data_IF_125769295926
#
_entry.id   IF_125769295926
#
_cell.length_a   1.000
_cell.length_b   1.000
_cell.length_c   1.000
_cell.angle_alpha   90.00
_cell.angle_beta   90.00
_cell.angle_gamma   90.00
#
_symmetry.space_group_name_H-M   'P 1'
#
loop_
_entity.id
_entity.type
_entity.pdbx_description
1 polymer ?
#
# COMPACT_ATOMS: atom_id res chain seq x y z
N UNK A 1 -3.65 9.65 0.65
CA UNK A 1 -4.99 8.75 1.14
C UNK A 1 -4.67 8.08 -0.70
N UNK A 2 -4.60 6.85 -0.49
CA UNK A 2 -4.41 6.19 -2.14
C UNK A 2 -5.85 5.89 -1.77
N UNK A 3 -6.35 6.02 -3.03
CA UNK A 3 -7.58 5.49 -3.39
C UNK A 3 -7.21 4.27 -4.43
N UNK A 4 -8.21 3.34 -3.91
CA UNK A 4 -8.22 1.86 -4.51
C UNK A 4 -10.10 1.70 -5.00
N UNK A 5 -10.74 2.73 -4.32
CA UNK A 5 -12.54 2.95 -4.62
C UNK A 5 -12.20 2.57 -6.35
N UNK A 6 -13.42 1.66 -7.20
CA UNK A 6 -13.44 1.76 -8.75
C UNK A 6 -13.97 3.08 -9.02
N UNK A 7 -13.96 4.39 -8.06
CA UNK A 7 -14.47 5.02 -9.09
C UNK A 7 -13.51 5.86 -9.00
N UNK A 8 -11.97 6.20 -8.41
CA UNK A 8 -10.74 6.37 -8.73
C UNK A 8 -10.34 5.82 -9.97
N UNK A 9 -10.35 5.07 -10.01
CA UNK A 9 -10.02 4.05 -11.62
C UNK A 9 -10.86 4.28 -12.57
N UNK A 10 -11.82 5.43 -12.62
CA UNK A 10 -12.40 5.97 -13.54
C UNK A 10 -12.11 6.75 -14.97
N UNK A 11 -10.39 6.62 -15.30
CA UNK A 11 -9.09 7.38 -15.47
C UNK A 11 -9.88 7.83 -17.20
N UNK A 12 -9.96 8.86 -17.72
CA UNK A 12 -10.49 9.10 -19.24
C UNK A 12 -9.32 9.34 -19.91
N UNK A 13 -10.03 9.51 -21.11
CA UNK A 13 -9.00 9.43 -22.50
C UNK A 13 -7.87 10.04 -22.88
N UNK A 14 -7.58 11.91 -21.60
CA UNK A 14 -6.42 12.35 -21.55
C UNK A 14 -5.34 11.38 -20.52
N UNK A 15 -6.09 10.86 -19.32
CA UNK A 15 -5.08 10.23 -18.67
C UNK A 15 -4.28 8.77 -19.42
N UNK A 16 -4.72 8.32 -20.36
CA UNK A 16 -4.02 7.23 -20.85
C UNK A 16 -3.42 8.33 -22.31
N UNK A 17 -3.71 8.61 -22.93
CA UNK A 17 -2.97 10.10 -23.94
C UNK A 17 -1.90 10.24 -23.35
N UNK A 18 -2.02 10.98 -21.98
CA UNK A 18 -0.56 11.43 -21.17
C UNK A 18 0.59 10.48 -20.72
N UNK A 19 -0.26 9.29 -20.31
CA UNK A 19 0.74 8.51 -19.92
C UNK A 19 1.24 7.39 -20.99
N UNK A 20 0.40 7.12 -22.16
CA UNK A 20 1.38 7.08 -23.35
C UNK A 20 2.29 7.82 -24.31
N UNK A 21 2.05 8.94 -24.02
CA UNK A 21 3.46 9.76 -24.62
C UNK A 21 4.37 10.33 -23.83
N UNK A 22 4.02 10.24 -22.68
CA UNK A 22 5.30 9.91 -21.39
C UNK A 22 6.35 9.24 -21.44
N UNK A 23 7.46 9.78 -21.27
CA UNK A 23 8.80 9.29 -21.64
C UNK A 23 9.47 8.62 -20.35
N UNK A 24 8.96 8.88 -19.09
CA UNK A 24 8.84 8.62 -17.54
C UNK A 24 8.30 9.07 -16.82
N UNK A 25 7.67 7.92 -15.96
CA UNK A 25 6.83 8.12 -14.72
C UNK A 25 7.59 8.63 -13.23
N UNK A 26 6.81 9.46 -12.69
CA UNK A 26 7.09 10.16 -11.43
C UNK A 26 6.10 10.03 -10.48
N UNK A 27 6.47 9.13 -9.37
CA UNK A 27 5.46 8.71 -8.23
C UNK A 27 6.37 8.90 -7.01
N UNK A 28 5.36 9.67 -5.71
CA UNK A 28 5.37 9.74 -4.37
C UNK A 28 6.65 9.35 -4.21
N UNK A 29 6.51 8.31 -3.99
CA UNK A 29 7.58 7.14 -3.89
C UNK A 29 7.97 5.95 -4.79
N UNK A 30 8.82 5.85 -4.84
CA UNK A 30 9.52 4.11 -5.84
C UNK A 30 9.16 2.65 -4.96
N UNK A 31 7.72 2.12 -5.26
CA UNK A 31 7.27 0.73 -4.91
C UNK A 31 8.25 -0.17 -5.07
N UNK A 32 9.23 0.22 -5.30
CA UNK A 32 10.20 -1.08 -5.24
C UNK A 32 10.98 -1.46 -3.73
N UNK A 33 11.00 -0.28 -3.32
CA UNK A 33 11.69 0.28 -1.99
C UNK A 33 11.23 0.08 -1.01
N UNK A 34 9.72 -0.52 -1.08
CA UNK A 34 8.43 -0.22 0.14
C UNK A 34 9.11 -1.18 1.00
N UNK A 35 9.11 -2.61 0.26
CA UNK A 35 9.30 -3.72 1.18
C UNK A 35 10.88 -3.65 1.72
N UNK A 36 11.98 -3.23 1.18
CA UNK A 36 13.09 -3.42 1.96
C UNK A 36 13.06 -2.52 2.91
N UNK A 37 12.47 -1.44 2.45
CA UNK A 37 12.51 -0.26 4.03
C UNK A 37 11.70 -0.93 5.09
N UNK A 38 10.74 -1.36 4.71
CA UNK A 38 9.45 -2.37 6.06
C UNK A 38 10.82 -3.28 6.50
N UNK A 39 11.64 -3.95 5.99
CA UNK A 39 12.20 -4.88 6.44
C UNK A 39 13.34 -4.34 7.03
N UNK A 40 13.66 -3.26 6.80
CA UNK A 40 15.47 -2.35 7.64
C UNK A 40 14.17 -1.72 9.27
N UNK A 41 13.08 -1.26 8.63
CA UNK A 41 12.65 -0.96 9.91
C UNK A 41 11.32 -1.77 10.81
N UNK A 42 11.08 -3.24 10.42
CA UNK A 42 10.15 -3.92 11.01
C UNK A 42 10.42 -5.31 10.62
N UNK A 43 11.46 -5.66 10.28
CA UNK A 43 11.89 -6.94 10.00
C UNK A 43 13.02 -8.04 10.59
N UNK A 44 13.26 -7.19 12.48
CA UNK A 44 13.30 -7.72 12.92
C UNK A 44 12.35 -7.54 14.21
N UNK A 45 11.26 -7.26 13.87
CA UNK A 45 9.82 -7.75 15.28
C UNK A 45 10.49 -9.47 15.17
N UNK A 46 10.65 -9.59 16.19
CA UNK A 46 10.36 -10.94 16.98
C UNK A 46 8.70 -10.27 17.83
N UNK A 47 8.08 -11.43 17.79
CA UNK A 47 7.01 -10.83 18.56
C UNK A 47 7.28 -10.89 20.01
N UNK A 48 7.97 -9.77 20.69
CA UNK A 48 7.77 -8.91 21.03
C UNK A 48 5.66 -8.78 21.60
N UNK A 49 4.82 -10.29 21.44
CA UNK A 49 4.31 -10.30 22.04
C UNK A 49 3.96 -9.31 23.65
N UNK A 50 3.03 -8.70 23.12
CA UNK A 50 2.31 -7.60 24.98
C UNK A 50 2.95 -8.80 26.11
N UNK A 51 4.40 -9.15 26.25
CA UNK A 51 5.04 -9.55 27.75
C UNK A 51 4.99 -8.30 28.52
N UNK A 52 3.54 -8.00 29.02
CA UNK A 52 3.10 -7.45 29.79
C UNK A 52 4.51 -7.84 30.94
N UNK A 53 5.03 -6.75 31.61
CA UNK A 53 6.12 -6.74 32.89
C UNK A 53 5.50 -7.53 33.81
N UNK A 54 5.30 -8.80 34.29
CA UNK A 54 5.19 -10.03 34.95
C UNK A 54 6.45 -11.37 35.44
N UNK A 55 5.75 -11.60 36.56
CA UNK A 55 6.37 -13.38 36.52
C UNK A 55 6.93 -13.92 35.33
N UNK A 56 7.77 -14.46 35.52
CA UNK A 56 8.41 -15.32 34.46
C UNK A 56 8.50 -14.90 33.00
N UNK A 57 8.72 -13.12 32.99
CA UNK A 57 9.61 -12.71 31.82
C UNK A 57 10.69 -13.91 30.83
N UNK A 58 11.63 -14.63 31.37
CA UNK A 58 12.59 -14.69 30.75
C UNK A 58 12.49 -16.34 30.42
N UNK A 59 11.21 -16.68 31.18
CA UNK A 59 10.63 -18.59 31.14
C UNK A 59 9.76 -17.97 30.10
N UNK A 60 9.00 -17.13 29.71
CA UNK A 60 7.74 -16.59 29.07
C UNK A 60 8.71 -16.61 27.45
N UNK A 61 9.83 -15.56 27.56
CA UNK A 61 10.71 -15.12 26.35
C UNK A 61 11.32 -16.35 25.43
N UNK A 62 11.48 -17.36 26.19
CA UNK A 62 12.54 -18.85 25.86
C UNK A 62 11.15 -20.07 25.74
N UNK A 63 9.74 -19.44 26.20
CA UNK A 63 9.41 -20.81 26.15
C UNK A 63 8.98 -21.27 24.86
N UNK A 64 9.49 -22.70 24.24
CA UNK A 64 8.82 -23.63 23.20
C UNK A 64 7.90 -24.14 23.36
N UNK A 65 6.43 -23.43 22.33
CA UNK A 65 5.34 -24.46 22.36
C UNK A 65 5.18 -25.53 21.43
N UNK A 66 4.65 -26.81 22.08
CA UNK A 66 4.82 -27.77 20.78
C UNK A 66 3.70 -27.55 20.25
N UNK A 67 3.78 -27.63 18.38
CA UNK A 67 2.96 -27.63 17.69
C UNK A 67 1.51 -28.34 17.42
N UNK A 68 0.49 -27.02 17.88
CA UNK A 68 -1.13 -27.27 17.74
C UNK A 68 -1.54 -27.63 16.21
N UNK A 69 -1.77 -28.79 16.06
CA UNK A 69 -2.56 -28.71 14.91
C UNK A 69 -3.32 -27.42 13.99
N UNK A 70 -3.87 -26.43 15.31
CA UNK A 70 -4.72 -25.17 14.77
C UNK A 70 -3.33 -23.92 14.14
N UNK A 71 -1.93 -24.39 14.81
CA UNK A 71 -0.95 -23.50 14.38
C UNK A 71 -0.51 -23.46 12.94
N UNK A 72 -0.49 -25.41 12.84
CA UNK A 72 0.08 -25.40 11.66
C UNK A 72 -0.91 -25.40 10.53
N UNK A 73 -2.70 -25.47 10.70
CA UNK A 73 -3.59 -25.08 9.98
C UNK A 73 -3.17 -23.09 9.45
N UNK A 74 -3.28 -22.59 10.66
CA UNK A 74 -2.65 -21.07 10.30
C UNK A 74 -1.56 -20.87 9.36
N UNK A 75 -0.31 -21.73 9.52
CA UNK A 75 0.17 -21.71 8.64
C UNK A 75 0.49 -21.90 7.26
N UNK A 76 -0.51 -22.77 7.04
CA UNK A 76 -1.10 -23.29 5.77
C UNK A 76 -2.04 -22.20 5.16
N UNK A 77 -2.48 -21.73 5.87
CA UNK A 77 -3.77 -20.69 5.66
C UNK A 77 -3.17 -19.38 5.78
N UNK A 78 -1.59 -19.21 5.67
CA UNK A 78 -1.00 -17.79 6.48
C UNK A 78 -1.31 -16.81 5.42
N UNK A 79 -2.25 -15.67 5.35
CA UNK A 79 -2.34 -14.96 3.98
C UNK A 79 -1.41 -13.98 4.83
N UNK A 80 -0.57 -13.55 3.74
CA UNK A 80 0.33 -12.76 3.90
C UNK A 80 0.06 -10.91 3.74
N UNK A 81 -0.45 -10.64 4.54
CA UNK A 81 -0.96 -9.37 4.72
C UNK A 81 0.08 -8.24 3.97
N UNK A 82 1.24 -8.55 4.38
CA UNK A 82 2.15 -7.82 3.79
C UNK A 82 1.98 -7.59 2.51
N UNK A 83 1.76 -8.84 1.64
CA UNK A 83 1.53 -8.81 0.25
C UNK A 83 0.32 -8.04 -0.01
N UNK A 84 -0.56 -8.55 1.20
CA UNK A 84 -1.99 -7.38 0.42
C UNK A 84 -2.07 -5.52 0.68
N UNK A 85 -1.30 -5.24 1.71
CA UNK A 85 -1.08 -4.08 1.55
C UNK A 85 -0.42 -3.40 0.73
N UNK A 86 0.73 -4.19 0.20
CA UNK A 86 1.71 -3.78 -0.87
C UNK A 86 0.90 -3.52 -2.31
N UNK A 87 0.48 -4.76 -2.68
CA UNK A 87 0.14 -4.93 -4.00
C UNK A 87 -1.43 -5.04 -4.48
N UNK A 88 -2.13 -4.77 -3.66
CA UNK A 88 -3.66 -4.94 -3.56
C UNK A 88 -4.21 -4.17 -2.97
N UNK A 89 -4.38 -3.89 -1.55
CA UNK A 89 -4.74 -3.06 -0.77
C UNK A 89 -5.84 -3.57 -0.52
N UNK A 90 -6.44 -4.88 -0.62
CA UNK A 90 -7.86 -4.97 -0.93
C UNK A 90 -8.52 -5.15 0.44
N UNK A 91 -9.55 -4.74 1.12
CA UNK A 91 -10.63 -4.92 1.92
C UNK A 91 -11.58 -6.04 2.09
N UNK A 92 -11.19 -7.40 2.78
CA UNK A 92 -12.14 -7.85 2.31
C UNK A 92 -13.97 -7.66 2.04
N UNK A 93 -14.21 -7.05 3.52
CA UNK A 93 -15.41 -5.96 3.46
C UNK A 93 -15.97 -5.26 2.26
N UNK A 94 -15.38 -4.95 1.39
CA UNK A 94 -16.07 -3.76 0.07
C UNK A 94 -15.32 -4.21 -1.01
N UNK A 95 -14.59 -5.70 -1.12
CA UNK A 95 -14.20 -5.98 -2.29
C UNK A 95 -15.12 -5.94 -3.50
N UNK A 96 -16.23 -5.85 -3.53
CA UNK A 96 -17.33 -5.24 -4.42
C UNK A 96 -16.86 -4.18 -5.53
N UNK A 97 -16.61 -3.22 -4.43
CA UNK A 97 -16.42 -1.60 -4.48
C UNK A 97 -14.89 -0.82 -4.66
N UNK A 98 -14.10 -2.15 -4.41
CA UNK A 98 -12.00 -1.64 -4.82
C UNK A 98 -11.93 -2.32 -6.38
N UNK A 99 -10.98 -1.98 -6.38
CA UNK A 99 -9.85 -2.12 -7.96
C UNK A 99 -9.20 -3.55 -7.24
N UNK A 100 -8.49 -4.03 -7.92
CA UNK A 100 -7.54 -5.11 -7.58
C UNK A 100 -6.23 -4.41 -7.00
N UNK A 101 -5.34 -3.39 -7.42
CA UNK A 101 -4.68 -2.54 -6.53
C UNK A 101 -5.26 -1.06 -6.81
N UNK A 102 -4.32 -0.11 -5.91
CA UNK A 102 -4.50 1.34 -5.89
C UNK A 102 -3.40 2.31 -7.05
N UNK A 103 -4.36 3.42 -7.03
CA UNK A 103 -3.68 4.17 -8.57
C UNK A 103 -2.80 4.22 -8.84
N UNK A 104 -1.45 4.73 -7.52
CA UNK A 104 -0.06 4.72 -7.88
C UNK A 104 0.60 3.41 -8.25
N UNK A 105 0.23 2.19 -7.69
CA UNK A 105 0.32 0.74 -8.10
C UNK A 105 0.38 0.94 -9.75
N UNK A 106 -0.67 0.80 -9.90
CA UNK A 106 -1.61 0.73 -11.34
C UNK A 106 -0.49 1.85 -12.56
N UNK A 107 -0.61 2.71 -12.03
CA UNK A 107 0.57 3.63 -12.75
C UNK A 107 1.74 3.27 -12.66
N UNK A 108 2.53 2.76 -11.91
CA UNK A 108 3.46 2.12 -11.63
C UNK A 108 3.84 1.05 -12.70
N UNK A 109 3.36 0.19 -13.00
CA UNK A 109 3.06 -1.40 -13.71
C UNK A 109 2.70 -0.79 -15.04
N UNK A 110 2.08 0.21 -15.05
CA UNK A 110 1.56 0.71 -16.55
C UNK A 110 2.93 1.35 -16.83
N UNK A 111 4.15 2.10 -16.13
CA UNK A 111 5.31 2.55 -16.11
C UNK A 111 6.31 1.56 -17.17
N UNK A 112 6.80 0.45 -16.06
CA UNK A 112 6.96 -0.51 -15.86
C UNK A 112 7.05 -1.66 -17.07
N UNK A 113 5.74 -1.90 -17.26
CA UNK A 113 4.95 -2.85 -18.71
C UNK A 113 5.31 -2.35 -19.67
N UNK A 114 5.82 -0.70 -20.25
CA UNK A 114 6.18 -0.08 -21.23
C UNK A 114 7.51 0.56 -21.08
N UNK A 115 8.21 -0.29 -20.95
CA UNK A 115 9.90 -0.15 -20.09
C UNK A 115 9.75 1.52 -20.24
N UNK A 116 9.43 1.74 -19.15
CA UNK A 116 9.13 3.73 -19.17
C UNK A 116 9.86 3.50 -17.07
N UNK A 117 11.47 4.03 -17.28
CA UNK A 117 11.79 4.43 -16.25
C UNK A 117 10.92 5.34 -14.75
N UNK A 118 10.73 4.27 -13.56
CA UNK A 118 9.71 4.92 -12.67
C UNK A 118 10.76 5.97 -11.64
N UNK A 119 10.43 7.05 -11.41
CA UNK A 119 11.01 7.76 -10.62
C UNK A 119 10.50 7.80 -9.20
N UNK A 120 11.11 8.06 -7.91
CA UNK A 120 10.39 8.40 -6.49
C UNK A 120 10.75 10.13 -7.01
N UNK A 121 9.65 10.73 -6.53
CA UNK A 121 9.92 12.34 -6.31
C UNK A 121 10.75 12.96 -4.94
N UNK A 122 10.18 11.37 -3.80
CA UNK A 122 10.84 11.77 -2.85
C UNK A 122 11.75 10.86 -2.06
N UNK A 123 12.85 11.15 -1.58
CA UNK A 123 13.54 10.20 -0.54
C UNK A 123 12.61 9.57 0.23
N UNK A 124 12.67 8.18 0.34
CA UNK A 124 11.86 7.10 1.24
C UNK A 124 11.87 7.96 2.82
N UNK A 125 13.63 7.61 3.00
CA UNK A 125 13.85 8.14 4.41
C UNK A 125 13.89 9.34 5.21
N UNK A 126 14.01 10.34 4.26
CA UNK A 126 13.48 11.58 4.42
C UNK A 126 11.84 11.75 4.67
N UNK A 127 10.95 11.47 3.42
CA UNK A 127 9.26 11.34 3.59
C UNK A 127 9.26 10.35 4.69
N UNK A 128 9.76 9.27 5.50
CA UNK A 128 9.42 8.84 6.63
C UNK A 128 9.62 9.93 7.68
N UNK A 129 10.58 10.04 7.48
CA UNK A 129 11.14 10.97 8.73
C UNK A 129 10.00 12.36 9.05
N UNK A 130 10.06 12.70 8.02
CA UNK A 130 8.48 13.75 7.78
C UNK A 130 7.44 13.25 8.35
N UNK A 131 6.77 12.44 7.72
CA UNK A 131 5.70 11.94 8.01
C UNK A 131 5.40 11.65 9.39
N UNK A 132 6.52 10.63 10.04
CA UNK A 132 6.65 10.18 11.55
C UNK A 132 6.94 11.89 12.37
N UNK A 133 7.00 12.87 12.33
CA UNK A 133 7.60 13.87 12.74
C UNK A 133 5.85 14.66 12.68
N UNK A 134 5.25 14.72 11.53
CA UNK A 134 4.16 15.45 11.76
C UNK A 134 2.77 14.52 12.43
N UNK A 135 2.95 13.20 12.67
CA UNK A 135 2.35 12.27 13.75
C UNK A 135 2.05 13.05 14.90
N UNK A 136 3.16 13.69 15.44
CA UNK A 136 3.29 14.08 16.62
C UNK A 136 1.91 14.88 17.26
N UNK A 137 1.35 15.71 16.28
CA UNK A 137 0.72 16.76 16.30
C UNK A 137 -0.09 16.81 15.04
N UNK A 138 -1.28 15.79 14.82
CA UNK A 138 -2.07 15.96 13.34
C UNK A 138 -3.07 17.04 13.47
N UNK A 139 -4.60 17.34 14.17
CA UNK A 139 -5.11 17.69 14.23
C UNK A 139 -5.55 18.48 15.68
N UNK A 140 -5.97 19.80 14.77
CA UNK A 140 -6.47 20.71 16.34
C UNK A 140 -7.09 20.84 16.85
N UNK A 141 -7.48 21.45 18.05
CA UNK A 141 -8.26 21.26 19.50
C UNK A 141 -9.36 21.12 19.15
N UNK A 142 -9.93 21.99 18.02
CA UNK A 142 -10.90 22.64 17.95
C UNK A 142 -10.83 22.69 16.10
N UNK A 143 -11.73 22.39 15.42
CA UNK A 143 -11.68 22.65 13.53
C UNK A 143 -12.15 24.21 13.68
N UNK A 144 -11.98 24.46 12.77
CA UNK A 144 -12.26 26.13 12.22
C UNK A 144 -13.77 25.68 12.27
N UNK A 145 -14.68 26.92 12.29
CA UNK A 145 -16.31 26.91 12.79
C UNK A 145 -16.72 26.56 11.64
N UNK A 146 -16.35 27.03 10.56
CA UNK A 146 -17.02 26.66 9.08
C UNK A 146 -17.15 25.38 8.84
N UNK A 147 -15.99 24.62 9.55
CA UNK A 147 -15.94 23.12 8.83
C UNK A 147 -16.56 22.24 9.64
N UNK A 148 -16.79 23.37 11.56
CA UNK A 148 -17.85 22.37 12.02
C UNK A 148 -19.57 22.56 11.61
N UNK A 149 -19.72 23.59 11.43
CA UNK A 149 -21.09 23.78 10.51
C UNK A 149 -21.32 22.93 9.59
N UNK A 150 -20.20 22.88 8.71
CA UNK A 150 -20.63 21.60 6.90
C UNK A 150 -20.23 20.25 8.08
N UNK A 151 -20.34 20.13 8.95
CA UNK A 151 -20.23 18.46 9.12
C UNK A 151 -21.37 18.20 9.96
N UNK A 152 -22.26 19.45 10.60
CA UNK A 152 -23.42 19.23 10.95
C UNK A 152 -24.48 19.02 9.88
N UNK A 153 -24.25 18.80 8.68
CA UNK A 153 -25.08 18.76 7.43
C UNK A 153 -24.58 18.19 6.45
N UNK A 154 -23.33 17.63 6.27
CA UNK A 154 -23.17 16.46 5.45
C UNK A 154 -22.41 15.27 6.56
N UNK A 155 -22.27 14.08 5.82
CA UNK A 155 -21.51 12.58 6.41
C UNK A 155 -19.90 13.29 6.09
N UNK A 156 -18.90 12.97 6.68
CA UNK A 156 -17.52 13.65 6.31
C UNK A 156 -16.93 12.52 5.09
N UNK A 157 -17.28 11.26 5.45
CA UNK A 157 -16.83 10.32 4.96
C UNK A 157 -17.00 10.55 3.00
N UNK A 158 -18.80 10.60 3.09
CA UNK A 158 -19.06 11.01 1.64
C UNK A 158 -18.86 12.61 1.07
N UNK A 159 -18.27 13.62 1.52
CA UNK A 159 -18.22 14.80 1.46
C UNK A 159 -16.60 14.67 1.04
N UNK A 160 -15.75 14.19 1.96
CA UNK A 160 -14.39 14.01 1.06
C UNK A 160 -14.01 13.14 -0.09
N UNK A 161 -14.88 12.28 -0.75
CA UNK A 161 -15.50 11.37 -1.52
C UNK A 161 -15.64 12.79 -3.05
N UNK A 162 -17.22 13.46 -2.38
CA UNK A 162 -17.56 14.09 -3.32
C UNK A 162 -16.34 15.48 -3.86
N UNK A 163 -15.62 16.07 -2.97
CA UNK A 163 -14.69 16.67 -3.29
C UNK A 163 -13.76 16.43 -4.46
N UNK A 164 -13.34 14.83 -3.73
CA UNK A 164 -12.50 14.34 -5.00
C UNK A 164 -12.60 14.23 -5.91
N UNK A 165 -14.16 13.81 -6.07
CA UNK A 165 -14.84 13.55 -7.89
C UNK A 165 -15.19 14.50 -8.26
N UNK A 166 -15.49 15.67 -7.63
CA UNK A 166 -15.80 17.40 -8.23
C UNK A 166 -14.34 17.83 -8.63
N UNK A 167 -12.82 17.64 -8.29
CA UNK A 167 -11.68 17.58 -8.75
C UNK A 167 -11.49 19.42 -7.82
N UNK A 168 -12.02 19.07 -6.65
CA UNK A 168 -11.87 20.71 -5.83
C UNK A 168 -11.21 20.73 -4.84
N UNK A 169 -9.71 21.09 -5.54
CA UNK A 169 -8.52 20.47 -5.14
C UNK A 169 -8.19 21.89 -3.43
N UNK A 170 -8.84 22.93 -3.92
CA UNK A 170 -9.21 24.19 -3.18
C UNK A 170 -9.81 24.41 -1.84
N UNK A 171 -10.92 23.21 -1.85
CA UNK A 171 -11.47 23.01 -1.20
C UNK A 171 -10.94 21.64 0.12
N UNK A 172 -10.34 20.96 -0.96
CA UNK A 172 -9.51 20.16 -0.25
C UNK A 172 -8.70 20.35 0.82
N UNK A 173 -7.62 21.46 -0.11
CA UNK A 173 -6.49 22.04 0.76
C UNK A 173 -7.02 22.75 2.20
N UNK A 174 -8.41 23.69 1.83
CA UNK A 174 -8.98 24.38 2.94
C UNK A 174 -9.89 23.24 3.53
N UNK A 175 -10.20 21.90 3.63
CA UNK A 175 -10.59 21.22 4.46
C UNK A 175 -9.49 20.45 5.97
N UNK A 176 -8.41 20.50 5.35
CA UNK A 176 -6.76 19.97 5.94
C UNK A 176 -6.52 21.37 6.17
N UNK A 177 -6.78 22.78 5.77
CA UNK A 177 -6.61 23.66 6.70
C UNK A 177 -7.08 24.06 8.06
N UNK A 178 -8.40 23.62 7.93
CA UNK A 178 -9.41 23.23 8.39
C UNK A 178 -9.22 22.60 9.85
N UNK A 179 -8.54 21.53 10.17
CA UNK A 179 -9.17 20.33 10.57
C UNK A 179 -7.16 20.23 11.22
N UNK A 180 -6.34 20.34 10.65
CA UNK A 180 -4.91 20.01 11.07
C UNK A 180 -3.95 21.12 11.09
N UNK A 181 -2.91 20.71 12.07
CA UNK A 181 -2.51 22.00 12.63
C UNK A 181 -1.46 22.35 11.89
N UNK A 182 -1.22 23.73 11.75
CA UNK A 182 0.09 24.22 11.15
C UNK A 182 1.48 23.30 10.81
N UNK A 183 1.46 22.25 11.99
CA UNK A 183 2.71 21.92 12.85
C UNK A 183 2.89 20.56 11.79
N UNK A 184 1.99 19.98 11.45
CA UNK A 184 1.04 18.59 10.80
C UNK A 184 1.30 19.18 9.16
N UNK A 185 0.49 19.92 9.09
CA UNK A 185 0.77 20.66 7.25
C UNK A 185 1.72 20.93 6.62
N UNK A 186 2.65 21.22 7.25
CA UNK A 186 4.36 22.02 7.05
C UNK A 186 5.45 20.26 6.66
N UNK A 187 5.05 19.37 7.72
CA UNK A 187 5.78 18.36 7.59
C UNK A 187 5.01 17.34 6.66
N UNK A 188 3.60 17.35 6.55
CA UNK A 188 3.10 16.03 6.16
C UNK A 188 2.79 16.44 4.60
N UNK A 189 3.23 18.10 4.01
CA UNK A 189 2.82 18.59 3.26
C UNK A 189 3.68 19.53 2.78
N UNK A 190 4.00 20.69 3.23
CA UNK A 190 4.45 21.77 2.39
C UNK A 190 5.94 21.43 2.45
N UNK A 191 7.19 21.06 3.21
CA UNK A 191 8.41 20.65 3.01
C UNK A 191 8.46 19.47 1.52
N UNK A 192 7.62 18.71 1.77
CA UNK A 192 7.13 17.17 0.76
C UNK A 192 7.32 17.68 -0.35
N UNK A 193 5.90 18.63 -0.28
CA UNK A 193 5.99 19.54 -1.95
C UNK A 193 6.71 19.84 -2.48
N UNK A 194 7.82 20.71 -1.96
CA UNK A 194 9.07 21.60 -2.42
C UNK A 194 10.06 20.35 -2.76
N UNK A 195 10.35 19.26 -2.08
CA UNK A 195 10.71 18.51 -2.78
C UNK A 195 10.63 17.86 -3.87
N UNK A 196 9.06 17.33 -3.82
CA UNK A 196 8.61 16.88 -5.17
C UNK A 196 8.93 17.65 -6.13
N UNK A 197 8.42 18.79 -5.91
CA UNK A 197 8.51 20.28 -6.93
C UNK A 197 9.31 20.06 -7.37
N UNK A 198 10.85 20.21 -6.58
CA UNK A 198 12.62 20.14 -6.96
C UNK A 198 12.55 19.18 -8.13
N UNK A 199 12.30 17.50 -7.76
CA UNK A 199 12.95 16.73 -8.14
C UNK A 199 11.61 16.99 -9.57
N UNK A 200 11.11 16.97 -9.73
CA UNK A 200 9.79 16.99 -11.03
C UNK A 200 10.49 18.21 -12.06
N UNK A 201 11.00 19.74 -11.23
CA UNK A 201 11.52 20.82 -12.26
C UNK A 201 12.53 20.41 -12.51
N UNK A 202 14.04 19.05 -11.53
CA UNK A 202 14.65 19.00 -12.82
C UNK A 202 14.52 17.52 -14.08
N UNK A 203 13.90 17.33 -13.39
CA UNK A 203 12.84 16.01 -14.72
C UNK A 203 12.55 16.57 -16.05
N UNK A 204 11.91 17.73 -15.84
CA UNK A 204 10.63 18.12 -17.26
C UNK A 204 11.57 18.67 -17.89
N UNK A 205 12.62 19.23 -17.36
CA UNK A 205 13.98 19.86 -17.72
C UNK A 205 14.45 18.87 -19.15
N UNK A 206 14.30 17.43 -19.42
CA UNK A 206 15.26 16.59 -19.58
C UNK A 206 14.27 15.88 -20.31
N UNK A 207 13.24 15.73 -20.13
CA UNK A 207 12.11 14.61 -20.17
C UNK A 207 10.49 14.87 -20.12
N UNK A 208 9.58 14.48 -20.72
CA UNK A 208 8.32 14.30 -20.59
C UNK A 208 8.03 13.52 -19.70
N UNK A 209 7.32 14.24 -18.93
CA UNK A 209 7.14 13.39 -17.43
C UNK A 209 5.66 13.08 -17.41
N UNK A 210 5.14 11.82 -16.96
CA UNK A 210 4.05 11.52 -16.44
C UNK A 210 4.18 11.55 -14.51
N UNK A 211 3.46 12.55 -14.02
CA UNK A 211 3.69 12.24 -12.36
C UNK A 211 2.33 12.30 -11.96
N UNK A 212 1.97 11.23 -11.38
CA UNK A 212 1.49 10.71 -10.05
C UNK A 212 1.63 11.28 -8.74
N UNK A 213 0.67 12.26 -8.00
CA UNK A 213 0.71 12.85 -6.50
C UNK A 213 -0.38 12.72 -5.93
N UNK A 214 -0.86 12.59 -4.70
CA UNK A 214 -2.08 12.43 -3.76
C UNK A 214 -2.72 14.01 -3.74
N UNK A 215 -3.62 14.23 -4.14
CA UNK A 215 -4.88 15.22 -4.26
C UNK A 215 -4.44 16.73 -3.50
N UNK A 216 -4.20 16.32 -1.95
CA UNK A 216 -4.14 16.96 -0.78
C UNK A 216 -2.42 17.48 -1.34
N UNK A 217 -1.64 17.38 -2.00
CA UNK A 217 -0.20 18.23 -2.17
C UNK A 217 -0.26 19.06 -3.63
N UNK A 218 -1.66 19.29 -4.39
CA UNK A 218 -2.00 20.10 -5.31
C UNK A 218 -2.27 21.83 -5.44
N UNK A 219 -3.39 21.77 -4.38
CA UNK A 219 -4.32 22.71 -3.54
C UNK A 219 -3.07 24.25 -2.72
N UNK A 220 -3.98 25.23 -3.01
CA UNK A 220 -3.17 26.21 -1.97
C UNK A 220 -2.42 26.47 -2.62
N UNK A 221 -1.44 27.85 -1.36
CA UNK A 221 -0.51 28.47 -2.26
C UNK A 221 1.10 28.02 -1.48
N UNK A 222 0.57 26.70 -0.88
CA UNK A 222 1.87 26.11 -0.51
C UNK A 222 1.68 24.45 -0.98
N UNK A 223 0.90 24.24 -2.66
CA UNK A 223 0.52 23.45 -3.49
C UNK A 223 1.42 23.26 -4.44
N UNK A 224 1.90 22.08 -4.56
CA UNK A 224 2.68 21.79 -6.06
C UNK A 224 2.56 22.81 -7.32
N UNK A 225 0.99 23.17 -7.83
CA UNK A 225 0.56 23.57 -8.86
C UNK A 225 0.75 24.73 -8.97
N UNK A 226 0.57 25.93 -7.65
CA UNK A 226 1.59 26.95 -7.09
C UNK A 226 2.60 27.39 -7.25
N UNK A 227 3.39 26.30 -6.69
CA UNK A 227 5.03 26.16 -6.68
C UNK A 227 5.67 25.77 -8.36
N UNK A 228 4.99 25.22 -8.79
CA UNK A 228 5.35 25.25 -10.70
C UNK A 228 5.28 26.29 -11.36
N UNK A 229 3.93 26.78 -10.63
CA UNK A 229 3.69 28.21 -11.55
C UNK A 229 4.82 29.35 -10.80
N UNK A 230 5.23 29.56 -9.63
CA UNK A 230 6.43 30.18 -9.48
C UNK A 230 7.73 29.79 -10.59
N UNK A 231 8.04 28.89 -10.49
CA UNK A 231 8.81 28.32 -11.20
C UNK A 231 8.85 28.78 -12.84
N UNK A 232 7.68 29.36 -12.98
CA UNK A 232 7.43 30.13 -14.82
C UNK A 232 6.88 28.46 -15.54
N UNK A 233 6.35 27.64 -15.20
CA UNK A 233 5.59 26.39 -16.03
C UNK A 233 4.39 27.31 -16.01
N UNK A 234 3.96 27.01 -16.97
CA UNK A 234 1.94 27.05 -17.52
C UNK A 234 1.64 26.36 -17.01
N UNK A 235 0.54 26.07 -16.53
CA UNK A 235 -0.18 24.90 -15.37
C UNK A 235 -2.17 24.97 -16.05
N UNK A 236 -2.42 24.14 -16.67
CA UNK A 236 -3.46 23.73 -17.58
C UNK A 236 -4.54 22.88 -17.06
N UNK A 237 -5.39 22.70 -16.13
CA UNK A 237 -6.00 21.43 -16.41
C UNK A 237 -6.54 20.72 -17.44
N UNK A 238 -6.33 20.08 -17.78
CA UNK A 238 -7.09 18.71 -19.07
C UNK A 238 -8.03 17.71 -18.32
N UNK A 239 -9.12 18.10 -18.53
CA UNK A 239 -10.33 16.88 -18.53
C UNK A 239 -11.16 16.67 -20.09
N UNK A 240 -11.50 15.12 -20.03
CA UNK A 240 -11.77 14.57 -20.80
C UNK A 240 -12.95 13.59 -20.65
N UNK A 241 -13.79 13.16 -21.65
CA UNK A 241 -14.78 12.17 -21.07
C UNK A 241 -14.08 10.76 -20.89
N UNK A 242 -14.96 9.60 -20.35
CA UNK A 242 -13.83 8.21 -20.46
C UNK A 242 -14.95 7.86 -21.79
N UNK A 243 -14.04 7.40 -22.70
CA UNK A 243 -14.47 6.66 -24.00
C UNK A 243 -14.09 5.20 -24.17
N UNK A 244 -14.76 4.72 -25.39
CA UNK A 244 -14.19 3.35 -25.48
C UNK A 244 -12.53 3.37 -25.96
N UNK A 245 -11.40 4.48 -26.15
CA UNK A 245 -10.36 4.26 -25.96
C UNK A 245 -9.68 4.20 -24.83
N UNK A 246 -9.97 5.03 -23.57
CA UNK A 246 -9.82 5.00 -22.61
C UNK A 246 -10.24 3.03 -21.97
N UNK A 247 -11.03 2.98 -22.04
CA UNK A 247 -11.14 1.58 -21.41
C UNK A 247 -10.52 0.10 -22.52
N UNK A 248 -10.53 0.47 -23.83
CA UNK A 248 -9.57 -1.02 -24.46
C UNK A 248 -7.71 -0.39 -24.13
N UNK A 249 -7.59 0.51 -23.43
CA UNK A 249 -6.13 0.92 -23.12
C UNK A 249 -5.64 0.10 -22.15
N UNK A 250 -6.69 0.62 -21.08
CA UNK A 250 -6.88 0.04 -19.57
C UNK A 250 -6.61 -1.62 -19.30
N UNK A 251 -7.55 -2.17 -20.68
CA UNK A 251 -7.80 -3.89 -20.73
C UNK A 251 -6.15 -4.00 -21.71
N UNK A 252 -5.63 -3.17 -22.60
CA UNK A 252 -4.28 -3.34 -22.99
C UNK A 252 -3.20 -3.83 -22.15
N UNK A 253 -3.14 -2.71 -21.04
CA UNK A 253 -2.38 -2.78 -19.75
C UNK A 253 -2.20 -3.52 -19.00
N UNK A 254 -3.56 -3.97 -18.42
CA UNK A 254 -3.97 -5.34 -17.32
C UNK A 254 -3.42 -6.63 -18.30
N UNK A 255 -4.09 -6.66 -20.05
CA UNK A 255 -3.67 -7.89 -20.21
C UNK A 255 -1.75 -8.06 -20.38
N UNK A 256 -1.36 -6.55 -20.15
CA UNK A 256 0.46 -6.99 -21.06
C UNK A 256 0.85 -7.74 -19.73
N UNK A 257 1.47 -8.54 -20.24
CA UNK A 257 2.75 -8.98 -19.33
C UNK A 257 3.84 -9.17 -19.54
N UNK A 258 5.32 -8.83 -18.49
CA UNK A 258 6.51 -8.60 -18.78
C UNK A 258 6.99 -10.04 -17.89
N UNK A 259 7.87 -9.91 -18.84
CA UNK A 259 8.81 -11.29 -18.52
C UNK A 259 9.58 -10.71 -16.75
N UNK A 260 9.48 -11.35 -15.97
CA UNK A 260 10.32 -10.84 -14.99
C UNK A 260 11.96 -11.74 -15.02
N UNK A 261 12.84 -10.49 -14.84
CA UNK A 261 13.85 -10.71 -14.43
C UNK A 261 13.85 -11.84 -13.29
N UNK A 262 14.82 -13.21 -13.17
CA UNK A 262 14.59 -13.90 -12.21
C UNK A 262 16.38 -14.32 -11.65
N UNK A 263 16.58 -13.80 -10.18
CA UNK A 263 18.06 -14.14 -9.61
C UNK A 263 18.29 -15.06 -8.74
N UNK A 264 18.82 -16.00 -8.65
CA UNK A 264 19.21 -16.89 -7.29
C UNK A 264 18.95 -16.24 -6.10
N UNK A 265 18.39 -16.49 -5.52
CA UNK A 265 18.28 -16.37 -4.03
C UNK A 265 18.30 -17.21 -2.84
N UNK A 266 18.67 -17.12 -1.95
CA UNK A 266 18.43 -18.11 -0.90
C UNK A 266 18.12 -17.94 0.75
N UNK A 267 17.64 -18.50 1.14
CA UNK A 267 17.02 -18.23 2.53
C UNK A 267 18.29 -17.67 3.25
N UNK A 268 18.36 -16.80 4.42
CA UNK A 268 19.34 -16.86 5.76
C UNK A 268 20.00 -17.85 6.05
N UNK A 269 19.68 -18.96 6.23
CA UNK A 269 20.44 -20.26 6.44
C UNK A 269 20.56 -21.05 5.64
N UNK A 270 20.60 -20.86 3.98
CA UNK A 270 21.05 -21.38 2.91
C UNK A 270 20.08 -22.18 2.66
N UNK A 271 19.23 -22.70 3.30
CA UNK A 271 18.03 -24.15 3.34
C UNK A 271 17.51 -24.13 2.07
N UNK A 272 16.94 -22.70 1.47
CA UNK A 272 16.00 -23.05 -0.05
C UNK A 272 17.05 -21.91 -0.52
N UNK A 273 17.34 -22.50 -2.29
CA UNK A 273 17.69 -21.73 -2.74
C UNK A 273 16.78 -21.66 -4.07
N UNK A 274 16.34 -20.77 -4.67
CA UNK A 274 15.04 -20.56 -5.70
C UNK A 274 15.79 -19.41 -6.57
N UNK A 275 14.99 -19.38 -7.55
CA UNK A 275 14.94 -18.54 -8.83
C UNK A 275 13.56 -17.42 -8.49
N UNK A 276 14.01 -15.87 -8.28
CA UNK A 276 13.13 -15.07 -7.19
C UNK A 276 13.01 -13.64 -7.77
N UNK A 277 11.81 -13.34 -8.00
CA UNK A 277 11.19 -12.04 -8.67
C UNK A 277 12.39 -10.62 -7.98
N UNK A 278 12.83 -10.94 -6.50
CA UNK A 278 13.38 -10.31 -5.99
C UNK A 278 13.95 -10.82 -4.47
N UNK A 279 15.11 -10.12 -3.68
CA UNK A 279 15.24 -10.47 -2.75
C UNK A 279 14.64 -11.07 -1.64
N UNK A 280 14.71 -12.52 -1.31
CA UNK A 280 14.01 -12.80 -0.17
C UNK A 280 14.35 -12.35 1.11
N UNK A 281 13.19 -11.50 1.39
CA UNK A 281 13.23 -11.04 2.63
C UNK A 281 12.29 -11.57 3.79
N UNK A 282 13.06 -11.66 4.83
CA UNK A 282 12.80 -12.74 6.20
C UNK A 282 11.67 -11.80 6.99
N UNK A 283 10.49 -12.49 7.39
CA UNK A 283 9.65 -12.00 8.08
C UNK A 283 9.36 -13.10 9.53
N UNK A 284 9.28 -12.67 10.90
CA UNK A 284 8.48 -13.32 11.26
C UNK A 284 6.82 -12.43 12.04
N UNK A 285 6.16 -13.47 12.16
CA UNK A 285 4.42 -13.32 12.52
C UNK A 285 4.18 -14.55 13.30
N UNK A 286 3.56 -14.55 14.65
CA UNK A 286 3.05 -15.80 15.43
C UNK A 286 3.89 -17.07 15.19
N UNK A 287 5.39 -16.35 15.45
CA UNK A 287 6.13 -18.12 15.66
C UNK A 287 6.84 -18.25 13.96
N UNK A 288 5.69 -18.09 13.38
CA UNK A 288 6.24 -18.51 11.87
C UNK A 288 7.41 -17.51 11.02
N UNK A 289 8.78 -18.32 10.45
CA UNK A 289 8.97 -17.35 9.76
C UNK A 289 8.56 -17.29 8.18
N UNK A 290 8.73 -16.67 7.61
CA UNK A 290 7.86 -16.60 6.40
C UNK A 290 9.21 -15.76 5.62
N UNK A 291 9.13 -15.71 4.47
CA UNK A 291 9.89 -14.83 3.26
C UNK A 291 8.67 -14.64 1.74
N UNK A 292 9.09 -13.23 1.49
CA UNK A 292 8.28 -12.33 0.22
C UNK A 292 9.18 -11.68 -0.25
N UNK A 293 8.68 -12.10 -1.69
CA UNK A 293 9.26 -11.74 -2.81
C UNK A 293 8.46 -11.00 -3.88
N UNK A 294 8.20 -9.76 -3.80
CA UNK A 294 6.92 -9.52 -4.68
C UNK A 294 7.62 -9.26 -6.25
N UNK A 295 7.31 -9.60 -7.40
CA UNK A 295 7.11 -8.56 -8.74
C UNK A 295 6.15 -7.55 -9.19
N UNK A 296 6.65 -6.60 -8.56
CA UNK A 296 5.66 -5.01 -8.55
C UNK A 296 5.34 -5.34 -10.01
N UNK A 297 5.79 -5.43 -11.01
CA UNK A 297 5.65 -5.23 -12.53
C UNK A 297 4.05 -5.75 -13.15
N UNK A 298 4.17 -7.26 -12.19
CA UNK A 298 2.75 -8.15 -12.87
C UNK A 298 1.54 -8.05 -12.09
N UNK A 299 2.07 -7.18 -10.87
CA UNK A 299 1.63 -7.94 -9.62
C UNK A 299 1.45 -9.22 -8.91
N UNK A 300 2.55 -10.15 -9.06
CA UNK A 300 2.55 -11.31 -8.42
C UNK A 300 3.70 -11.19 -7.62
N UNK A 301 3.66 -12.38 -6.62
CA UNK A 301 4.39 -12.70 -5.64
C UNK A 301 4.95 -14.31 -5.36
N UNK A 302 6.43 -14.10 -4.76
CA UNK A 302 7.07 -15.34 -4.09
C UNK A 302 6.50 -15.32 -3.00
N UNK A 303 6.24 -16.10 -1.90
CA UNK A 303 6.09 -16.59 -0.53
C UNK A 303 6.51 -17.63 -0.01
N UNK A 304 7.28 -18.38 1.15
CA UNK A 304 7.97 -18.91 1.24
C UNK A 304 7.62 -18.71 3.00
N UNK A 305 6.72 -19.58 3.65
CA UNK A 305 5.79 -20.09 4.85
C UNK A 305 7.05 -21.33 5.41
N UNK A 306 7.76 -21.39 6.67
CA UNK A 306 8.48 -22.23 7.82
C UNK A 306 7.95 -22.09 8.69
N UNK A 307 7.79 -23.58 8.97
CA UNK A 307 7.26 -24.17 10.64
C UNK A 307 8.28 -24.76 11.11
N UNK A 308 9.14 -24.40 12.17
CA UNK A 308 9.87 -25.32 12.55
C UNK A 308 8.88 -26.68 13.58
N UNK A 309 9.20 -27.93 13.27
CA UNK A 309 8.88 -28.71 13.79
C UNK A 309 9.21 -28.93 15.55
N UNK A 310 10.44 -28.46 15.70
CA UNK A 310 11.45 -29.22 17.27
C UNK A 310 11.73 -29.95 16.90
N UNK A 311 11.72 -31.20 16.18
CA UNK A 311 12.07 -32.33 15.97
C UNK A 311 13.67 -33.19 16.79
N UNK A 312 14.50 -32.12 17.11
CA UNK A 312 15.49 -32.57 17.73
C UNK A 312 15.67 -31.76 19.21
N UNK A 313 14.61 -31.03 19.76
CA UNK A 313 14.28 -30.81 21.09
C UNK A 313 14.10 -32.13 21.57
N UNK A 314 13.73 -32.12 23.21
CA UNK A 314 13.06 -33.36 23.62
C UNK A 314 11.72 -32.62 23.91
N UNK A 315 10.99 -33.16 23.36
CA UNK A 315 9.70 -33.42 23.51
C UNK A 315 8.96 -34.85 24.55
N UNK A 316 7.26 -34.51 24.80
CA UNK A 316 6.87 -35.38 25.63
C UNK A 316 6.11 -36.46 24.27
N UNK A 317 5.81 -35.71 23.32
CA UNK A 317 5.01 -36.24 21.96
C UNK A 317 6.06 -36.25 20.52
N UNK A 318 6.71 -37.35 19.88
CA UNK A 318 7.20 -37.66 19.11
C UNK A 318 6.89 -37.34 17.50
N UNK A 319 5.25 -37.61 17.84
CA UNK A 319 4.93 -37.73 16.17
C UNK A 319 4.03 -36.18 15.92
N UNK A 320 4.29 -35.29 15.66
CA UNK A 320 3.18 -34.24 14.68
C UNK A 320 2.20 -35.61 13.84
N UNK A 321 1.22 -35.35 14.21
CA UNK A 321 0.36 -36.41 13.20
C UNK A 321 -0.14 -35.48 11.82
N UNK A 322 0.06 -35.33 10.86
CA UNK A 322 -0.27 -34.71 9.71
C UNK A 322 -1.39 -35.53 8.96
N UNK A 323 -2.16 -36.58 9.62
CA UNK A 323 -3.21 -37.34 9.00
C UNK A 323 -4.08 -36.48 8.39
N UNK A 324 -4.25 -35.62 9.50
CA UNK A 324 -5.44 -34.29 9.49
C UNK A 324 -5.68 -33.58 8.10
N UNK A 325 -4.52 -33.83 7.38
CA UNK A 325 -4.68 -32.55 6.04
C UNK A 325 -5.30 -33.33 5.06
N UNK A 326 -5.19 -35.07 5.30
CA UNK A 326 -6.03 -35.89 3.97
C UNK A 326 -7.56 -35.82 4.12
N UNK A 327 -8.25 -35.31 5.05
CA UNK A 327 -9.55 -34.76 5.08
C UNK A 327 -10.39 -33.50 4.54
N UNK A 328 -10.97 -33.90 3.36
CA UNK A 328 -11.54 -33.16 2.07
C UNK A 328 -12.24 -31.66 3.51
N UNK A 329 -12.18 -30.51 3.51
CA UNK A 329 -12.56 -29.35 3.90
C UNK A 329 -14.12 -29.32 3.69
N UNK A 330 -15.31 -29.98 4.08
CA UNK A 330 -16.29 -29.61 3.75
C UNK A 330 -16.43 -28.88 4.85
N UNK A 331 -16.48 -27.33 4.65
CA UNK A 331 -17.33 -26.24 5.24
C UNK A 331 -18.65 -26.43 5.09
N UNK A 332 -19.79 -27.53 5.78
CA UNK A 332 -21.27 -26.90 6.72
C UNK A 332 -20.88 -25.44 7.33
N UNK A 333 -21.33 -24.25 5.79
CA UNK A 333 -21.87 -23.36 5.87
C UNK A 333 -23.49 -23.43 6.43
N UNK A 334 -23.33 -23.75 7.87
CA UNK A 334 -24.97 -23.84 8.64
C UNK A 334 -25.04 -22.00 8.58
N UNK A 335 -25.76 -21.39 7.77
CA UNK A 335 -26.93 -20.77 7.49
C UNK A 335 -27.83 -20.62 8.29
N UNK A 336 -27.62 -19.72 9.96
CA UNK A 336 -28.85 -19.75 10.77
C UNK A 336 -29.04 -18.26 10.98
N UNK A 337 -29.86 -17.56 9.81
CA UNK A 337 -30.75 -16.93 10.00
C UNK A 337 -32.04 -16.77 9.13
N UNK A 338 -32.79 -17.83 9.13
CA UNK A 338 -34.27 -17.98 8.51
C UNK A 338 -35.28 -17.48 9.38
N UNK A 339 -35.55 -16.16 10.30
CA UNK A 339 -36.73 -15.74 10.94
C UNK A 339 -37.61 -15.52 9.95
N UNK A 340 -38.89 -16.08 10.13
CA UNK A 340 -39.53 -16.49 9.61
C UNK A 340 -40.75 -15.08 10.49
N UNK A 341 -41.12 -14.58 9.17
CA UNK A 341 -42.24 -14.15 9.59
C UNK A 341 -43.65 -14.38 8.55
N UNK A 342 -44.90 -15.20 8.96
CA UNK A 342 -46.03 -15.33 8.73
C UNK A 342 -46.36 -13.93 9.35
N UNK A 343 -47.14 -12.96 8.47
CA UNK A 343 -48.58 -12.62 7.78
C UNK A 343 -48.51 -11.88 7.15
#
# INVERSE_FOLDING_TARGET
MHVSSKVAFRLDDVFYKALNKSECIALESDPTQWLKFMHEDFGFNYNMDNYIHGDNFYANLFRLSALDPVQIRSVIRFDNYLINSYLYRKNSYVDDFEEETYLDMFIYQAGRKNNKPVIGLEDFRESRYLTTKASFNVNKRKPDDWFIKLMEKKNMFMFQEDVYRERDIELLDSIGAATNTKYYREHMLFKRNANMVHVLDSLMHKKIVFSGVGAAHLGGEKGMLHMLQEKGYTVKPLVSKQTKYAKAEKDKLEQKFTNPELFLQSTSDGFISIKSFDELREFTADGIKYYVAPDMTNGAYLTINRLNTFEYLPNQNDKVDLNFYKKPIIRRCARNNYRKTRI
#
